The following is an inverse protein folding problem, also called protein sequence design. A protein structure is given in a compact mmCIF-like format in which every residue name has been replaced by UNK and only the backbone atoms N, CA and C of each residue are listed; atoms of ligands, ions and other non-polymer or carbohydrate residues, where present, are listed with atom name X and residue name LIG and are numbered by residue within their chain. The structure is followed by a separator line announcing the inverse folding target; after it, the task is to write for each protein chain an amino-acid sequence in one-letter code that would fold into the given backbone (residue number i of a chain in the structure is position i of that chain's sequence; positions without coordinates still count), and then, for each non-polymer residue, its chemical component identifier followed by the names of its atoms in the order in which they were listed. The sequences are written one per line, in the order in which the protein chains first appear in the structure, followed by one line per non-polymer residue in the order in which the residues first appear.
data_IF_204612582140
#
_entry.id   IF_204612582140
#
_cell.length_a   1.000
_cell.length_b   1.000
_cell.length_c   1.000
_cell.angle_alpha   90.00
_cell.angle_beta   90.00
_cell.angle_gamma   90.00
#
_symmetry.space_group_name_H-M   'P 1'
#
loop_
_entity.id
_entity.type
_entity.pdbx_description
1 polymer ?
#
# COMPACT_ATOMS: atom_id res chain seq x y z
N UNK A 1 -6.26 11.28 7.78
CA UNK A 1 -6.33 10.94 6.45
C UNK A 1 -5.96 9.02 6.44
N UNK A 2 -6.35 8.38 5.50
CA UNK A 2 -6.34 7.13 5.61
C UNK A 2 -5.28 6.90 4.01
N UNK A 3 -3.82 6.42 4.24
CA UNK A 3 -3.23 5.90 3.42
C UNK A 3 -3.20 4.25 3.12
N UNK A 4 -3.51 3.63 2.04
CA UNK A 4 -3.19 2.49 1.70
C UNK A 4 -2.06 2.12 0.85
N UNK A 5 -1.36 0.94 1.34
CA UNK A 5 -0.21 0.29 0.43
C UNK A 5 -0.48 -0.76 0.01
N UNK A 6 -1.09 -0.33 -1.77
CA UNK A 6 -2.01 -1.88 -2.24
C UNK A 6 -1.20 -3.06 -2.81
N UNK A 7 -1.62 -4.09 -3.18
CA UNK A 7 -0.84 -5.13 -3.76
C UNK A 7 -0.77 -4.54 -4.76
N UNK A 8 0.54 -5.33 -5.62
CA UNK A 8 1.11 -5.05 -7.44
C UNK A 8 -0.03 -6.25 -7.68
N UNK A 9 -0.82 -6.03 -8.89
CA UNK A 9 -1.38 -6.80 -9.94
C UNK A 9 -0.99 -6.76 -10.92
N UNK A 10 0.25 -6.28 -11.31
CA UNK A 10 0.69 -6.33 -12.89
C UNK A 10 1.48 -7.57 -12.99
N UNK A 11 1.13 -8.37 -14.24
CA UNK A 11 2.35 -9.29 -14.27
C UNK A 11 3.38 -8.94 -15.58
N UNK A 12 4.81 -9.10 -15.12
CA UNK A 12 5.19 -9.76 -14.59
C UNK A 12 5.31 -9.38 -12.86
N UNK A 13 5.25 -10.26 -12.05
CA UNK A 13 4.80 -10.00 -10.40
C UNK A 13 6.23 -9.35 -10.18
N UNK A 14 5.31 -7.80 -9.78
CA UNK A 14 6.68 -6.70 -9.03
C UNK A 14 6.56 -7.26 -7.36
N UNK A 15 7.88 -7.40 -7.22
CA UNK A 15 8.22 -7.57 -5.37
C UNK A 15 8.15 -6.53 -5.09
N UNK A 16 8.09 -5.23 -5.44
CA UNK A 16 9.02 -3.83 -5.07
C UNK A 16 7.75 -3.40 -3.99
N UNK A 17 7.72 -2.41 -2.95
CA UNK A 17 7.13 -1.73 -2.10
C UNK A 17 7.28 -0.56 -2.26
N UNK A 18 6.58 0.62 -1.79
CA UNK A 18 7.14 2.36 -2.03
C UNK A 18 7.23 2.62 -0.90
N UNK A 19 7.13 1.93 0.44
CA UNK A 19 7.69 2.30 1.77
C UNK A 19 8.00 1.04 2.29
N UNK A 20 8.96 0.75 2.93
CA UNK A 20 9.34 -0.61 3.49
C UNK A 20 8.77 -0.44 5.39
N UNK A 21 8.49 -1.51 5.57
CA UNK A 21 8.03 -1.65 7.16
C UNK A 21 8.22 -0.53 8.28
N UNK A 22 9.68 -0.78 8.11
CA UNK A 22 10.14 0.41 9.12
C UNK A 22 10.01 2.20 8.73
N UNK A 23 9.97 2.44 7.61
CA UNK A 23 9.76 3.53 7.00
C UNK A 23 8.15 3.90 7.52
N UNK A 24 6.80 2.68 7.12
CA UNK A 24 5.66 3.61 7.44
C UNK A 24 5.54 3.37 9.30
N UNK A 25 6.18 2.27 10.08
CA UNK A 25 6.49 2.67 11.35
C UNK A 25 6.78 4.10 11.80
N UNK A 26 8.16 4.67 11.19
CA UNK A 26 8.43 6.07 11.32
C UNK A 26 7.55 7.24 10.81
N UNK A 27 6.94 7.21 9.74
CA UNK A 27 5.68 8.30 9.40
C UNK A 27 4.12 8.04 9.90
N UNK A 28 3.97 6.80 10.52
CA UNK A 28 3.31 6.65 11.37
C UNK A 28 3.28 7.59 12.59
N UNK A 29 4.46 7.09 13.30
CA UNK A 29 4.76 8.20 14.17
C UNK A 29 4.85 9.76 14.28
N UNK A 30 5.75 9.88 13.10
CA UNK A 30 5.55 11.69 12.64
C UNK A 30 4.03 12.34 12.53
N UNK A 31 3.48 11.36 11.93
CA UNK A 31 1.84 12.17 11.61
C UNK A 31 1.02 11.74 11.95
N UNK A 32 0.40 11.93 13.17
CA UNK A 32 -0.56 11.95 14.33
C UNK A 32 -1.97 11.93 13.27
N UNK A 33 -1.95 12.57 12.52
CA UNK A 33 -3.10 12.78 11.47
C UNK A 33 -3.68 11.93 10.56
N UNK A 34 -2.16 10.76 10.01
CA UNK A 34 -2.18 10.27 9.12
C UNK A 34 -2.40 8.64 9.76
N UNK A 35 -3.24 7.48 8.64
CA UNK A 35 -3.25 6.45 9.29
C UNK A 35 -3.15 5.52 7.82
N UNK A 36 -2.04 4.54 8.26
CA UNK A 36 -1.35 3.67 7.33
C UNK A 36 -1.89 2.10 7.63
N UNK A 37 -2.27 1.69 6.32
CA UNK A 37 -2.36 0.90 6.07
C UNK A 37 -2.05 -0.21 5.13
N UNK A 38 -1.87 -1.69 5.01
CA UNK A 38 -0.97 -2.21 4.02
C UNK A 38 -1.89 -3.52 3.74
N UNK A 39 -2.43 -3.64 2.64
CA UNK A 39 -2.95 -4.45 1.79
C UNK A 39 -2.22 -5.92 1.80
N UNK A 40 -2.65 -6.76 1.99
CA UNK A 40 -1.95 -8.31 2.10
C UNK A 40 -1.55 -8.65 0.67
N UNK A 41 -0.10 -9.11 0.76
CA UNK A 41 0.13 -9.77 0.05
C UNK A 41 0.81 -11.09 0.46
N UNK A 42 0.83 -12.04 -0.97
CA UNK A 42 1.59 -13.22 -0.96
C UNK A 42 2.82 -12.97 -1.73
N UNK A 43 3.48 -11.94 -2.03
CA UNK A 43 4.48 -12.12 -3.37
C UNK A 43 5.80 -10.86 -2.48
N UNK A 44 5.12 -9.97 -2.33
CA UNK A 44 5.75 -8.52 -1.70
C UNK A 44 6.87 -8.90 -0.56
N UNK A 45 8.26 -8.37 -1.20
CA UNK A 45 9.35 -8.49 -0.62
C UNK A 45 9.85 -8.49 0.94
N UNK A 46 8.53 -7.36 1.62
CA UNK A 46 8.20 -7.80 2.99
C UNK A 46 7.15 -8.19 3.29
N UNK A 47 6.92 -9.09 4.24
CA UNK A 47 5.92 -10.20 4.46
C UNK A 47 4.70 -9.03 5.35
N UNK A 48 3.24 -9.80 5.59
CA UNK A 48 2.42 -9.12 6.02
C UNK A 48 2.96 -9.08 7.54
N UNK A 49 3.81 -10.61 8.01
CA UNK A 49 3.98 -10.20 9.19
C UNK A 49 4.81 -8.97 9.81
N UNK A 50 6.22 -8.89 9.08
CA UNK A 50 7.56 -7.53 8.98
C UNK A 50 6.41 -6.48 9.41
N UNK A 51 5.24 -5.90 8.25
CA UNK A 51 4.32 -4.67 8.66
C UNK A 51 3.86 -4.28 9.88
N UNK A 52 2.70 -5.80 10.53
CA UNK A 52 2.67 -5.47 11.74
C UNK A 52 3.51 -5.79 12.92
N UNK A 53 4.84 -6.33 12.75
CA UNK A 53 5.78 -6.19 13.52
C UNK A 53 5.84 -4.78 13.80
N UNK A 54 5.87 -3.80 12.72
CA UNK A 54 6.14 -2.44 13.11
C UNK A 54 5.59 -1.42 13.25
N UNK A 55 4.28 -1.83 13.78
CA UNK A 55 2.62 -1.64 13.89
C UNK A 55 1.74 -1.34 13.21
N UNK A 56 2.17 -1.59 12.19
CA UNK A 56 1.28 -1.22 10.96
C UNK A 56 -0.07 -2.29 10.83
N UNK A 57 -1.26 -2.11 10.46
CA UNK A 57 -2.51 -2.69 9.89
C UNK A 57 -1.96 -3.10 8.63
N UNK A 58 -2.34 -4.49 8.71
CA UNK A 58 -2.97 -5.45 7.21
C UNK A 58 -4.06 -6.25 6.67
N UNK A 59 -4.47 -5.62 6.05
CA UNK A 59 -5.81 -6.27 5.65
C UNK A 59 -6.02 -6.12 4.28
N UNK A 60 -6.63 -7.21 4.02
CA UNK A 60 -7.24 -7.76 2.50
C UNK A 60 -8.03 -6.83 1.94
N UNK A 61 -9.14 -6.11 2.79
CA UNK A 61 -9.92 -4.60 2.01
C UNK A 61 -9.43 -3.44 2.51
N UNK A 62 -8.79 -2.91 1.55
CA UNK A 62 -8.67 -1.11 1.69
C UNK A 62 -9.06 -0.10 0.54
N UNK A 63 -10.26 -0.41 0.64
CA UNK A 63 -11.09 0.32 0.18
C UNK A 63 -11.51 1.65 0.34
N UNK A 64 -11.54 1.63 1.89
CA UNK A 64 -11.61 3.01 3.37
C UNK A 64 -10.61 3.29 3.20
N UNK A 65 -9.38 3.34 1.94
CA UNK A 65 -8.19 4.53 1.57
C UNK A 65 -8.65 5.68 1.36
N UNK A 66 -8.15 6.62 1.63
CA UNK A 66 -8.37 8.12 1.11
C UNK A 66 -8.00 8.38 -0.42
N UNK A 67 -6.55 7.68 0.45
CA UNK A 67 -5.40 7.50 -0.84
C UNK A 67 -5.00 6.23 -0.84
N UNK A 68 -4.74 5.30 -2.21
CA UNK A 68 -4.16 4.36 -2.29
C UNK A 68 -2.22 4.47 -3.11
N UNK A 69 -1.61 3.73 -2.76
CA UNK A 69 -0.04 4.48 -2.86
C UNK A 69 0.72 2.77 -3.87
N UNK A 70 0.67 2.68 -4.94
CA UNK A 70 1.17 1.17 -5.80
C UNK A 70 2.60 1.43 -6.32
N UNK A 71 3.14 0.86 -6.43
CA UNK A 71 4.02 1.24 -7.49
C UNK A 71 3.94 1.06 -9.30
N UNK A 72 3.21 0.11 -9.67
CA UNK A 72 2.77 0.02 -10.89
C UNK A 72 1.03 0.50 -11.08
N UNK A 73 1.27 0.94 -12.51
CA UNK A 73 -0.55 1.17 -12.83
C UNK A 73 -1.61 -0.08 -12.14
N UNK A 74 -2.76 0.47 -11.43
CA UNK A 74 -3.37 -0.89 -11.46
C UNK A 74 -4.21 -1.02 -12.62
N UNK A 75 -4.58 -2.07 -12.79
CA UNK A 75 -5.68 -3.14 -13.69
C UNK A 75 -7.13 -2.45 -13.69
N UNK A 76 -7.53 -1.71 -14.90
CA UNK A 76 -8.83 -1.14 -14.44
C UNK A 76 -10.11 -1.51 -14.21
N UNK A 77 -9.85 -2.69 -13.70
CA UNK A 77 -10.77 -3.53 -13.32
C UNK A 77 -10.70 -3.88 -11.39
N UNK A 78 -9.76 -3.42 -11.27
CA UNK A 78 -8.86 -3.24 -9.85
C UNK A 78 -9.21 -1.46 -9.80
N UNK A 79 -9.56 -0.55 -10.34
CA UNK A 79 -9.44 0.66 -9.60
C UNK A 79 -10.63 0.70 -9.12
N UNK A 80 -10.53 1.72 -7.97
CA UNK A 80 -11.72 1.89 -6.91
C UNK A 80 -12.28 3.26 -7.80
N UNK A 81 -13.43 3.54 -7.58
CA UNK A 81 -14.37 4.66 -8.35
C UNK A 81 -14.00 5.93 -7.56
N UNK A 82 -13.64 7.19 -7.96
CA UNK A 82 -13.55 8.55 -7.41
C UNK A 82 -12.48 8.29 -6.20
N UNK A 83 -11.52 7.65 -6.62
CA UNK A 83 -10.45 7.22 -5.31
C UNK A 83 -9.01 7.99 -5.87
N UNK A 84 -7.91 8.31 -5.11
CA UNK A 84 -6.99 8.67 -5.45
C UNK A 84 -6.02 7.77 -5.12
N UNK A 85 -4.79 7.87 -6.16
CA UNK A 85 -4.22 6.17 -6.75
C UNK A 85 -2.90 7.19 -6.76
N UNK A 86 -1.52 7.05 -5.89
CA UNK A 86 -0.23 7.34 -6.50
C UNK A 86 0.36 6.02 -6.43
N UNK A 87 1.14 6.21 -8.04
CA UNK A 87 1.79 5.01 -8.81
C UNK A 87 2.56 6.08 -9.89
N UNK A 88 3.65 4.72 -10.56
CA UNK A 88 4.73 4.98 -11.20
C UNK A 88 3.56 4.90 -12.63
N UNK A 89 3.77 5.97 -13.20
CA UNK A 89 2.80 6.23 -14.99
C UNK A 89 3.70 6.19 -15.38
N UNK A 90 4.23 5.09 -16.87
CA UNK A 90 5.10 5.46 -17.71
C UNK A 90 4.43 5.86 -18.73
N UNK A 91 4.54 7.16 -19.61
CA UNK A 91 4.17 7.85 -20.76
C UNK A 91 5.01 6.93 -21.60
#
# INVERSE_FOLDING_TARGET
MKFAIIRERKSPPDRRVVFTPEQLGRLNHAFAKAEFTVESSPIRIFSDAQYAASGITVQENVSNADVMIGVKEVPMDALIPNKNIFLFAHH
#
